data_IF_311454074743
#
_entry.id   IF_311454074743
#
_cell.length_a   1.000
_cell.length_b   1.000
_cell.length_c   1.000
_cell.angle_alpha   90.00
_cell.angle_beta   90.00
_cell.angle_gamma   90.00
#
_symmetry.space_group_name_H-M   'P 1'
#
loop_
_entity.id
_entity.type
_entity.pdbx_description
1 polymer ?
#
# COMPACT_ATOMS: atom_id res chain seq x y z
N UNK A 1 -21.37 6.85 -10.76
CA UNK A 1 -19.62 7.30 -11.09
C UNK A 1 -20.21 7.72 -12.95
N UNK A 2 -19.28 8.89 -12.85
CA UNK A 2 -19.38 9.45 -14.57
C UNK A 2 -18.46 9.08 -14.57
N UNK A 3 -18.12 8.56 -15.93
CA UNK A 3 -16.91 8.20 -17.02
C UNK A 3 -16.11 9.26 -16.82
N UNK A 4 -16.32 11.03 -16.30
CA UNK A 4 -15.75 11.99 -16.42
C UNK A 4 -14.42 11.61 -15.40
N UNK A 5 -15.09 11.26 -13.83
CA UNK A 5 -14.50 11.71 -12.90
C UNK A 5 -13.49 10.27 -12.51
N UNK A 6 -14.01 9.17 -13.25
CA UNK A 6 -12.87 7.66 -13.53
C UNK A 6 -11.46 7.83 -14.36
N UNK A 7 -11.83 9.24 -15.28
CA UNK A 7 -11.24 9.12 -16.58
C UNK A 7 -9.98 10.41 -15.46
N UNK A 8 -10.30 11.51 -14.70
CA UNK A 8 -9.67 12.54 -14.61
C UNK A 8 -9.21 11.86 -13.08
N UNK A 9 -9.36 10.70 -12.41
CA UNK A 9 -8.54 10.33 -11.39
C UNK A 9 -7.35 9.32 -11.80
N UNK A 10 -7.83 8.72 -13.08
CA UNK A 10 -6.66 7.68 -14.13
C UNK A 10 -6.10 8.78 -14.59
N UNK A 11 -6.05 9.79 -15.19
CA UNK A 11 -5.02 10.54 -15.61
C UNK A 11 -4.25 11.29 -14.78
N UNK A 12 -4.74 11.74 -13.89
CA UNK A 12 -4.43 12.85 -13.09
C UNK A 12 -3.79 12.68 -11.61
N UNK A 13 -4.44 11.40 -11.48
CA UNK A 13 -4.33 11.31 -10.06
C UNK A 13 -3.94 9.26 -9.66
N UNK A 14 -4.15 8.92 -10.51
CA UNK A 14 -3.00 7.23 -10.57
C UNK A 14 -1.57 7.76 -10.99
N UNK A 15 -0.77 6.94 -10.07
CA UNK A 15 0.72 6.75 -10.46
C UNK A 15 0.80 5.27 -10.60
N UNK A 16 1.88 4.71 -11.69
CA UNK A 16 2.19 3.57 -12.05
C UNK A 16 2.76 3.26 -10.67
N UNK A 17 3.17 1.46 -10.50
CA UNK A 17 3.72 1.48 -9.46
C UNK A 17 5.78 1.54 -10.01
N UNK A 18 6.46 2.15 -8.95
CA UNK A 18 7.79 1.92 -8.92
C UNK A 18 8.72 0.94 -9.58
N UNK A 19 9.11 1.09 -10.14
CA UNK A 19 10.47 0.50 -10.92
C UNK A 19 11.68 0.35 -10.24
N UNK A 20 12.05 0.94 -9.32
CA UNK A 20 12.92 1.54 -8.44
C UNK A 20 13.34 0.58 -7.15
N UNK A 21 14.40 0.17 -6.84
CA UNK A 21 14.20 -0.52 -5.60
C UNK A 21 13.25 0.82 -4.11
N UNK A 22 12.53 -0.05 -3.41
CA UNK A 22 11.68 0.52 -2.54
C UNK A 22 12.89 0.41 -1.33
N UNK A 23 12.39 1.32 -0.83
CA UNK A 23 13.06 2.11 0.75
C UNK A 23 13.12 1.75 1.90
N UNK A 24 12.89 0.80 2.52
CA UNK A 24 12.21 0.43 3.46
C UNK A 24 12.90 0.83 4.95
N UNK A 25 12.30 1.51 5.76
CA UNK A 25 13.28 2.15 7.13
C UNK A 25 13.51 1.04 7.53
N UNK A 26 12.72 0.29 7.75
CA UNK A 26 12.61 -1.05 9.04
C UNK A 26 12.11 -2.31 7.88
N UNK A 27 13.48 -2.56 7.29
CA UNK A 27 12.97 -4.06 6.14
C UNK A 27 13.24 -4.98 6.69
N UNK A 28 13.21 -5.47 8.24
CA UNK A 28 13.22 -6.91 9.03
C UNK A 28 11.69 -6.78 9.42
N UNK A 29 10.98 -5.90 9.53
CA UNK A 29 9.62 -6.12 10.30
C UNK A 29 9.20 -7.11 9.42
N UNK A 30 8.28 -7.80 9.77
CA UNK A 30 7.20 -8.73 9.04
C UNK A 30 5.97 -8.14 9.31
N UNK A 31 5.36 -7.38 10.25
CA UNK A 31 3.94 -6.69 10.73
C UNK A 31 4.49 -5.54 10.80
N UNK A 32 4.10 -4.33 10.54
CA UNK A 32 4.24 -3.22 10.16
C UNK A 32 2.66 -2.51 11.00
N UNK A 33 1.67 -2.98 10.63
CA UNK A 33 0.10 -2.21 11.04
C UNK A 33 0.04 -2.39 12.17
N UNK A 34 -0.74 -1.20 12.95
CA UNK A 34 -1.12 -1.14 14.55
C UNK A 34 -1.82 -1.89 14.87
N UNK A 35 -1.47 -2.39 16.27
CA UNK A 35 -1.97 -3.86 16.99
C UNK A 35 -2.29 -4.95 16.10
N UNK A 36 -1.43 -5.59 15.16
CA UNK A 36 -1.11 -6.81 14.54
C UNK A 36 -2.37 -6.96 13.85
N UNK A 37 -2.68 -5.93 13.31
CA UNK A 37 -4.38 -6.36 12.72
C UNK A 37 -3.97 -6.42 11.33
N UNK A 38 -2.83 -6.47 10.49
CA UNK A 38 -2.35 -7.19 9.17
C UNK A 38 -1.94 -9.19 9.33
N UNK A 39 -2.04 -9.18 10.85
CA UNK A 39 -1.62 -10.58 11.24
C UNK A 39 -3.02 -11.37 10.89
N UNK A 40 -3.92 -10.61 11.81
CA UNK A 40 -5.33 -10.84 11.89
C UNK A 40 -6.43 -11.22 11.11
N UNK A 41 -6.27 -10.31 9.92
CA UNK A 41 -6.52 -10.13 8.42
C UNK A 41 -6.61 -11.47 7.86
N UNK A 42 -4.58 -11.66 8.28
CA UNK A 42 -3.87 -12.94 7.05
C UNK A 42 -5.26 -14.05 7.86
N UNK A 43 -4.91 -14.12 9.07
CA UNK A 43 -5.97 -15.88 10.32
C UNK A 43 -6.95 -15.67 9.36
N UNK A 44 -7.90 -14.58 9.26
CA UNK A 44 -9.47 -14.84 8.54
C UNK A 44 -9.14 -14.99 7.18
N UNK A 45 -8.36 -14.81 6.18
CA UNK A 45 -8.16 -14.87 5.07
C UNK A 45 -7.20 -16.18 4.84
N UNK A 46 -7.38 -17.07 5.61
CA UNK A 46 -6.56 -18.49 5.81
C UNK A 46 -5.20 -18.54 5.17
N UNK A 47 -4.42 -17.28 4.62
CA UNK A 47 -2.92 -17.37 4.56
C UNK A 47 -3.08 -17.00 2.82
N UNK A 48 -4.24 -16.56 2.34
CA UNK A 48 -4.43 -16.29 1.20
C UNK A 48 -3.41 -15.39 0.43
N UNK A 49 -3.18 -15.81 -1.38
CA UNK A 49 -1.64 -15.66 -1.62
C UNK A 49 -2.03 -14.78 -2.89
N UNK A 50 -1.76 -14.03 -3.66
CA UNK A 50 -1.98 -13.49 -5.09
C UNK A 50 -3.09 -12.66 -4.61
N UNK A 51 -3.69 -11.41 -3.91
CA UNK A 51 -4.62 -11.04 -3.63
C UNK A 51 -4.36 -9.33 -4.22
N UNK A 52 -5.37 -9.04 -3.78
CA UNK A 52 -5.40 -7.34 -4.40
C UNK A 52 -5.94 -6.49 -3.19
N UNK A 53 -5.40 -5.62 -2.68
CA UNK A 53 -5.50 -4.72 -1.77
C UNK A 53 -5.68 -3.26 -2.27
N UNK A 54 -6.52 -2.43 -1.29
CA UNK A 54 -7.13 -0.87 -1.11
C UNK A 54 -6.24 -0.69 -0.13
N UNK A 55 -5.50 0.51 0.18
CA UNK A 55 -5.07 1.00 1.46
C UNK A 55 -5.30 2.49 1.82
N UNK A 56 -6.56 2.61 2.21
CA UNK A 56 -7.08 4.31 2.31
C UNK A 56 -6.28 4.74 3.23
N UNK A 57 -5.59 6.00 3.41
CA UNK A 57 -4.58 6.39 4.43
C UNK A 57 -2.90 5.56 4.67
N UNK A 58 -2.55 5.61 3.52
CA UNK A 58 -1.17 5.08 3.53
C UNK A 58 -0.37 5.60 4.20
N UNK A 59 -0.42 6.91 4.69
CA UNK A 59 0.99 7.96 5.42
C UNK A 59 2.12 7.98 4.42
N UNK A 60 3.04 7.06 5.45
CA UNK A 60 4.40 7.37 4.30
C UNK A 60 5.06 5.88 3.73
N UNK A 61 3.68 5.56 3.25
CA UNK A 61 3.92 4.03 2.57
C UNK A 61 4.48 2.86 3.88
N UNK A 62 4.99 3.34 4.81
CA UNK A 62 5.48 2.08 5.65
C UNK A 62 4.84 1.93 7.28
N UNK A 63 4.88 3.57 8.18
CA UNK A 63 4.28 3.71 8.95
C UNK A 63 2.89 3.54 9.41
N UNK A 64 2.75 2.17 9.86
CA UNK A 64 1.82 1.35 10.38
C UNK A 64 0.38 0.97 9.24
N UNK A 65 1.70 0.52 8.33
CA UNK A 65 0.76 0.18 6.97
C UNK A 65 0.18 -1.19 7.49
N UNK A 66 -0.89 -1.68 6.91
CA UNK A 66 -1.57 -2.64 6.95
C UNK A 66 -1.74 -3.49 5.58
N UNK A 67 -0.68 -2.91 4.60
CA UNK A 67 -0.75 -4.00 3.39
C UNK A 67 0.48 -4.52 3.30
N UNK A 68 1.58 -3.72 3.79
CA UNK A 68 2.93 -3.72 3.84
C UNK A 68 3.02 -5.66 3.51
N UNK A 69 2.71 -6.26 4.70
CA UNK A 69 2.77 -7.66 4.94
C UNK A 69 2.68 -8.41 3.98
N UNK A 70 1.24 -8.24 2.80
CA UNK A 70 0.24 -9.13 2.15
C UNK A 70 1.27 -8.49 0.82
N UNK A 71 1.94 -7.56 0.79
CA UNK A 71 2.58 -7.05 -0.65
C UNK A 71 4.26 -8.39 -0.43
N UNK A 72 4.60 -8.17 0.93
CA UNK A 72 5.97 -8.85 1.18
C UNK A 72 5.83 -10.60 1.03
N UNK A 73 4.85 -10.48 1.72
CA UNK A 73 4.80 -12.09 2.33
C UNK A 73 3.59 -12.91 1.54
N UNK A 74 2.50 -12.25 1.18
CA UNK A 74 1.97 -12.97 0.16
C UNK A 74 1.36 -12.79 -1.20
N UNK A 75 2.13 -11.83 -1.85
CA UNK A 75 2.40 -11.62 -2.96
C UNK A 75 0.96 -11.11 -3.51
N UNK A 76 0.32 -9.79 -2.94
CA UNK A 76 -0.40 -8.88 -3.33
C UNK A 76 0.31 -7.87 -4.15
N UNK A 77 -0.49 -7.65 -4.74
CA UNK A 77 -0.73 -6.08 -5.39
C UNK A 77 -1.87 -5.45 -5.00
N UNK A 78 -1.57 -3.69 -5.34
CA UNK A 78 -2.55 -2.72 -4.60
C UNK A 78 -2.23 -1.46 -4.99
N UNK A 79 -3.36 -0.64 -4.19
CA UNK A 79 -3.32 1.12 -4.59
C UNK A 79 -3.41 1.29 -3.06
N UNK A 80 -2.60 2.30 -2.99
CA UNK A 80 -2.17 2.90 -2.19
C UNK A 80 -2.97 4.86 -1.88
N UNK A 81 -4.14 4.85 -1.26
CA UNK A 81 -4.48 6.10 -1.38
C UNK A 81 -3.86 7.01 0.06
N UNK A 82 -3.26 8.30 -0.03
CA UNK A 82 -3.05 9.67 0.61
C UNK A 82 -3.43 10.79 0.41
N UNK A 83 -4.50 11.07 1.52
CA UNK A 83 -4.57 12.76 0.73
C UNK A 83 -4.04 13.42 1.32
N UNK A 84 -2.81 13.32 2.46
CA UNK A 84 -2.27 14.89 2.95
C UNK A 84 -0.94 14.60 1.93
N UNK A 85 -0.69 15.94 1.59
CA UNK A 85 0.73 16.10 0.50
C UNK A 85 1.78 16.15 1.89
N UNK A 86 2.43 16.34 2.32
CA UNK A 86 3.31 16.01 3.48
C UNK A 86 3.83 14.41 3.39
N UNK A 87 2.50 13.61 3.78
CA UNK A 87 2.54 12.11 4.11
C UNK A 87 2.80 11.57 2.21
N UNK A 88 2.09 12.09 1.49
CA UNK A 88 2.13 11.31 0.10
C UNK A 88 3.17 11.86 -0.36
N UNK A 89 3.87 13.46 -0.43
CA UNK A 89 5.14 12.84 -1.03
C UNK A 89 6.55 12.03 -0.06
N UNK A 90 6.37 11.52 0.73
CA UNK A 90 7.20 10.60 1.66
C UNK A 90 6.81 9.00 1.18
N UNK A 91 5.64 9.06 0.89
CA UNK A 91 5.32 7.39 0.25
C UNK A 91 5.70 7.70 -0.88
N UNK A 92 5.60 8.71 -1.99
CA UNK A 92 6.38 8.39 -3.49
C UNK A 92 8.23 8.35 -3.39
N UNK A 93 8.97 8.60 -2.29
CA UNK A 93 10.00 8.69 -1.51
C UNK A 93 10.51 7.47 -1.43
N UNK A 94 9.27 6.32 -0.66
CA UNK A 94 9.76 4.83 -0.04
C UNK A 94 9.62 4.21 -1.23
N UNK A 95 8.79 4.46 -2.81
CA UNK A 95 9.29 3.54 -3.84
C UNK A 95 8.17 2.30 -3.43
N UNK A 96 7.07 1.98 -3.06
CA UNK A 96 6.41 0.46 -2.78
C UNK A 96 6.49 0.26 -4.52
N UNK A 97 6.42 -1.22 -4.31
CA UNK A 97 6.03 -1.71 -5.58
C UNK A 97 4.79 -2.22 -6.42
N UNK A 98 3.82 -1.94 -4.99
CA UNK A 98 2.21 -2.16 -5.50
C UNK A 98 1.70 -1.20 -6.88
#
# INVERSE_FOLDING_TARGET
MTPELIEHICKDWLLPPSTKPCRLKRPWMLHYSASNQSSRVDEILCGRTNGFFIECGAADGETLSNSLFFENSRNWIGVLIEGFEPWFRKLLWLRRYT
#
